data_IF_719898296258
#
_entry.id   IF_719898296258
#
_cell.length_a   1.000
_cell.length_b   1.000
_cell.length_c   1.000
_cell.angle_alpha   90.00
_cell.angle_beta   90.00
_cell.angle_gamma   90.00
#
_symmetry.space_group_name_H-M   'P 1'
#
loop_
_entity.id
_entity.type
_entity.pdbx_description
1 polymer ?
#
# COMPACT_ATOMS: atom_id res chain seq x y z
N UNK A 1 13.04 -9.87 8.61
CA UNK A 1 12.85 -10.14 10.24
C UNK A 1 11.93 -10.64 10.62
N UNK A 2 12.26 -11.26 12.17
CA UNK A 2 11.82 -12.21 13.02
C UNK A 2 10.46 -12.32 13.06
N UNK A 3 9.15 -12.63 13.69
CA UNK A 3 8.16 -12.56 14.39
C UNK A 3 8.78 -11.92 15.94
N UNK A 4 9.67 -12.44 15.94
CA UNK A 4 10.14 -12.66 17.60
C UNK A 4 11.00 -11.06 17.94
N UNK A 5 11.50 -10.52 16.50
CA UNK A 5 12.37 -9.11 16.66
C UNK A 5 10.92 -8.10 16.55
N UNK A 6 10.05 -8.24 15.67
CA UNK A 6 8.64 -7.61 15.70
C UNK A 6 7.89 -7.60 17.00
N UNK A 7 8.09 -8.76 17.93
CA UNK A 7 7.13 -9.20 18.85
C UNK A 7 7.79 -7.80 19.68
N UNK A 8 9.14 -7.91 19.96
CA UNK A 8 9.97 -7.29 20.82
C UNK A 8 9.86 -5.87 20.69
N UNK A 9 9.85 -5.35 19.76
CA UNK A 9 9.79 -4.01 19.39
C UNK A 9 8.06 -3.43 19.66
N UNK A 10 7.29 -4.12 19.41
CA UNK A 10 5.49 -3.96 19.92
C UNK A 10 5.98 -3.91 21.40
N UNK A 11 6.31 -4.94 22.26
CA UNK A 11 6.43 -4.53 23.91
C UNK A 11 6.98 -3.09 23.83
N UNK A 12 8.34 -2.89 23.21
CA UNK A 12 8.82 -1.69 23.40
C UNK A 12 8.28 -0.65 22.83
N UNK A 13 7.23 -0.53 22.83
CA UNK A 13 6.27 0.48 21.86
C UNK A 13 6.90 1.22 20.40
N UNK A 14 7.23 0.36 20.12
CA UNK A 14 8.53 0.73 18.52
C UNK A 14 7.55 0.57 17.10
N UNK A 15 7.26 1.61 16.79
CA UNK A 15 6.57 0.70 15.23
C UNK A 15 7.50 1.07 14.45
N UNK A 16 7.56 0.81 13.01
CA UNK A 16 8.33 1.00 11.67
C UNK A 16 7.31 0.64 10.97
N UNK A 17 7.71 2.47 9.95
CA UNK A 17 6.43 2.96 9.16
C UNK A 17 7.34 2.69 7.35
N UNK A 18 6.95 2.20 6.52
CA UNK A 18 7.83 2.75 5.50
C UNK A 18 6.66 3.32 4.47
N UNK A 19 7.35 4.11 3.61
CA UNK A 19 6.57 5.04 2.27
C UNK A 19 6.41 3.79 0.98
N UNK A 20 5.30 3.50 0.79
CA UNK A 20 5.72 2.39 -0.29
C UNK A 20 5.40 3.11 -2.34
N UNK A 21 4.94 4.25 -1.40
CA UNK A 21 4.42 5.12 -2.79
C UNK A 21 4.19 6.60 -2.61
N UNK A 22 4.44 7.68 -2.98
CA UNK A 22 4.03 8.80 -2.92
C UNK A 22 3.43 9.65 -4.17
N UNK A 23 2.67 9.02 -5.14
CA UNK A 23 1.76 9.55 -6.08
C UNK A 23 1.02 8.37 -6.64
N UNK A 24 0.07 8.66 -7.40
CA UNK A 24 -0.42 7.62 -8.15
C UNK A 24 0.18 6.84 -8.86
N UNK A 25 1.12 6.89 -9.90
CA UNK A 25 1.81 6.16 -10.97
C UNK A 25 3.07 5.89 -10.29
N UNK A 26 3.46 5.57 -9.29
CA UNK A 26 4.51 5.29 -8.56
C UNK A 26 5.43 4.09 -8.50
N UNK A 27 6.26 3.62 -8.57
CA UNK A 27 6.88 2.54 -9.38
C UNK A 27 6.80 1.29 -7.87
N UNK A 28 6.22 -0.02 -7.50
CA UNK A 28 5.72 -0.72 -7.62
C UNK A 28 6.73 -1.64 -6.37
N UNK A 29 8.08 -1.63 -7.10
CA UNK A 29 9.17 -2.74 -7.07
C UNK A 29 10.08 -1.83 -5.53
N UNK A 30 10.04 -0.99 -5.56
CA UNK A 30 10.91 -0.05 -4.35
C UNK A 30 10.12 -0.73 -2.76
N UNK A 31 8.34 -0.63 -2.94
CA UNK A 31 7.79 -0.76 -1.82
C UNK A 31 8.00 -2.53 -1.30
N UNK A 32 8.48 -3.38 -2.70
CA UNK A 32 8.50 -4.73 -2.22
C UNK A 32 9.96 -4.92 -1.08
N UNK A 33 10.73 -4.65 -1.94
CA UNK A 33 11.95 -4.46 -1.34
C UNK A 33 12.28 -3.80 -0.35
N UNK A 34 11.34 -2.55 0.08
CA UNK A 34 11.09 -2.20 1.96
C UNK A 34 10.57 -3.17 2.82
N UNK A 35 9.42 -3.92 2.13
CA UNK A 35 8.88 -4.96 2.81
C UNK A 35 9.70 -5.99 2.99
N UNK A 36 10.81 -6.55 1.79
CA UNK A 36 11.27 -7.47 2.60
C UNK A 36 12.78 -7.32 3.46
N UNK A 37 13.02 -5.66 3.27
CA UNK A 37 14.05 -5.83 3.84
C UNK A 37 14.21 -5.02 4.99
N UNK A 38 13.07 -3.92 4.93
CA UNK A 38 13.05 -2.86 5.61
C UNK A 38 12.54 -3.36 7.40
N UNK A 39 12.20 -4.18 8.21
CA UNK A 39 11.56 -4.78 8.96
C UNK A 39 10.54 -3.92 9.22
N UNK A 40 9.58 -3.73 8.41
CA UNK A 40 8.39 -2.91 8.70
C UNK A 40 6.97 -3.43 9.39
N UNK A 41 6.28 -2.71 10.19
CA UNK A 41 5.28 -3.23 11.05
C UNK A 41 4.11 -2.85 9.86
N UNK A 42 4.44 -1.30 9.16
CA UNK A 42 3.44 -0.70 8.32
C UNK A 42 3.47 -0.61 7.14
N UNK A 43 3.20 -0.12 6.05
CA UNK A 43 3.81 0.47 4.72
C UNK A 43 2.09 1.19 4.31
N UNK A 44 2.84 2.32 3.80
CA UNK A 44 1.69 2.93 3.44
C UNK A 44 1.74 3.71 1.90
N UNK A 45 0.79 3.36 1.27
CA UNK A 45 0.74 4.09 -0.48
C UNK A 45 -0.33 5.38 -0.35
N UNK A 46 0.47 6.28 -0.83
CA UNK A 46 0.04 7.54 -0.80
C UNK A 46 -0.24 7.61 -2.21
N UNK A 47 -1.32 7.37 -3.20
CA UNK A 47 -1.77 8.12 -4.35
C UNK A 47 -2.98 8.23 -4.73
N UNK A 48 -3.53 9.28 -3.95
CA UNK A 48 -4.47 10.50 -4.56
C UNK A 48 -4.05 11.85 -4.43
N UNK A 49 -4.77 12.24 -5.17
CA UNK A 49 -4.91 13.98 -5.71
C UNK A 49 -5.78 14.30 -6.40
N UNK A 50 -6.16 15.43 -6.00
CA UNK A 50 -7.59 16.43 -6.71
C UNK A 50 -7.69 15.43 -8.31
N UNK A 51 -6.72 15.32 -9.22
CA UNK A 51 -6.89 14.52 -10.42
C UNK A 51 -7.27 13.31 -10.15
N UNK A 52 -6.56 12.56 -9.22
CA UNK A 52 -6.90 11.11 -9.58
C UNK A 52 -7.97 10.71 -8.74
N UNK A 53 -8.49 11.51 -8.21
CA UNK A 53 -9.97 11.41 -7.28
C UNK A 53 -11.17 11.56 -8.27
N UNK A 54 -10.53 12.56 -9.28
CA UNK A 54 -11.26 12.94 -10.33
C UNK A 54 -11.39 12.06 -11.87
N UNK A 55 -10.42 11.02 -11.83
CA UNK A 55 -10.58 10.38 -12.29
C UNK A 55 -11.33 9.09 -12.23
N UNK A 56 -11.03 8.96 -10.88
CA UNK A 56 -11.68 7.84 -10.48
C UNK A 56 -13.28 8.05 -10.17
N UNK A 57 -13.41 9.47 -10.33
CA UNK A 57 -15.04 9.51 -10.09
C UNK A 57 -15.85 9.30 -11.30
N UNK A 58 -14.94 9.33 -12.76
CA UNK A 58 -15.43 9.61 -13.63
C UNK A 58 -15.64 8.03 -14.14
N UNK A 59 -14.46 7.38 -13.44
CA UNK A 59 -14.43 5.72 -13.86
C UNK A 59 -15.82 5.15 -13.45
N UNK A 60 -16.12 5.40 -11.94
CA UNK A 60 -17.41 5.11 -11.17
C UNK A 60 -18.50 5.52 -11.97
N UNK A 61 -18.69 6.44 -12.38
CA UNK A 61 -19.81 6.77 -13.21
C UNK A 61 -20.32 6.14 -14.81
N UNK A 62 -19.15 5.33 -14.86
CA UNK A 62 -19.17 4.48 -16.25
C UNK A 62 -19.53 3.23 -15.84
N UNK A 63 -18.80 2.99 -14.55
CA UNK A 63 -19.04 1.55 -13.84
C UNK A 63 -18.80 1.65 -12.67
N UNK A 64 -20.02 1.44 -12.02
CA UNK A 64 -20.23 1.60 -10.76
C UNK A 64 -19.29 0.95 -9.76
N UNK A 65 -18.64 -0.30 -10.41
CA UNK A 65 -17.45 -1.26 -9.76
C UNK A 65 -16.25 -0.89 -9.99
N UNK A 66 -16.01 0.04 -10.72
CA UNK A 66 -14.79 1.05 -10.76
C UNK A 66 -14.48 2.38 -10.02
N UNK A 67 -13.36 3.28 -10.18
CA UNK A 67 -13.18 4.43 -9.20
C UNK A 67 -12.29 4.24 -8.01
N UNK A 68 -11.43 3.05 -8.27
CA UNK A 68 -10.48 2.70 -7.30
C UNK A 68 -9.19 3.19 -8.43
N UNK A 69 -7.81 3.27 -7.79
CA UNK A 69 -6.59 3.34 -8.73
C UNK A 69 -6.87 2.33 -9.45
N UNK A 70 -6.33 2.60 -10.86
CA UNK A 70 -6.36 1.87 -12.05
C UNK A 70 -5.42 0.66 -11.87
N UNK A 71 -4.10 1.03 -11.04
CA UNK A 71 -3.21 -0.21 -10.73
C UNK A 71 -3.16 -0.74 -9.58
N UNK A 72 -4.46 -0.71 -9.00
CA UNK A 72 -4.36 -1.24 -7.60
C UNK A 72 -4.60 -3.01 -7.92
N UNK A 73 -5.24 -3.68 -8.68
CA UNK A 73 -4.97 -4.86 -8.94
C UNK A 73 -3.51 -5.54 -9.08
N UNK A 74 -3.05 -4.82 -10.38
CA UNK A 74 -1.78 -5.02 -10.34
C UNK A 74 -0.55 -4.97 -9.44
N UNK A 75 -0.70 -3.68 -8.34
CA UNK A 75 0.00 -3.46 -7.56
C UNK A 75 -0.25 -4.41 -6.29
N UNK A 76 -1.38 -4.73 -5.76
CA UNK A 76 -2.01 -5.74 -4.57
C UNK A 76 -1.39 -7.23 -5.53
N UNK A 77 -1.22 -7.24 -6.50
CA UNK A 77 -0.58 -9.07 -6.83
C UNK A 77 0.80 -9.47 -6.81
N UNK A 78 1.29 -8.33 -6.45
CA UNK A 78 2.99 -7.88 -6.52
C UNK A 78 3.44 -7.70 -5.58
N UNK A 79 2.62 -7.31 -4.57
CA UNK A 79 3.09 -7.00 -2.67
C UNK A 79 2.26 -7.83 -2.17
N UNK A 80 1.40 -8.83 -2.26
CA UNK A 80 1.01 -9.48 -1.78
C UNK A 80 2.00 -10.56 -1.07
N UNK A 81 2.86 -11.62 -1.53
CA UNK A 81 3.70 -11.98 -0.98
C UNK A 81 4.30 -11.84 -0.29
N UNK A 82 4.56 -10.71 -0.50
CA UNK A 82 6.19 -10.25 0.27
C UNK A 82 5.17 -9.73 1.71
N UNK A 83 4.04 -9.02 1.63
CA UNK A 83 3.11 -8.24 2.36
C UNK A 83 2.77 -9.64 3.83
N UNK A 84 2.52 -10.80 3.49
CA UNK A 84 2.06 -12.17 4.16
C UNK A 84 3.04 -12.74 4.53
N UNK A 85 4.48 -12.90 3.65
CA UNK A 85 6.00 -13.39 3.79
C UNK A 85 6.49 -12.58 5.42
N UNK A 86 6.33 -11.11 5.43
CA UNK A 86 6.95 -10.41 6.45
C UNK A 86 5.88 -9.71 7.15
N UNK A 87 4.82 -10.29 7.68
CA UNK A 87 3.75 -9.57 8.55
C UNK A 87 3.56 -7.96 8.05
N UNK A 88 3.47 -7.48 7.02
CA UNK A 88 3.81 -6.20 7.00
C UNK A 88 2.66 -4.97 6.76
N UNK A 89 1.49 -4.86 7.43
CA UNK A 89 -0.03 -4.02 7.18
C UNK A 89 0.32 -2.83 5.78
N UNK A 90 -0.55 -3.07 5.03
CA UNK A 90 -0.76 -2.11 4.12
C UNK A 90 -1.87 -1.27 4.86
N UNK A 91 -1.19 -0.22 4.42
CA UNK A 91 -2.20 1.36 4.56
C UNK A 91 -2.33 2.36 3.29
N UNK A 92 -3.71 2.41 2.50
CA UNK A 92 -3.74 2.78 1.31
C UNK A 92 -4.73 3.64 0.85
N UNK A 93 -4.78 4.84 -0.08
CA UNK A 93 -5.97 5.58 -0.29
C UNK A 93 -6.07 5.12 -1.54
N UNK A 94 -5.33 4.53 -2.19
CA UNK A 94 -6.28 3.79 -4.08
C UNK A 94 -7.44 3.39 -4.06
N UNK A 95 -8.19 3.07 -2.82
CA UNK A 95 -9.46 2.92 -3.67
C UNK A 95 -10.23 4.27 -4.06
N UNK A 96 -9.67 5.54 -3.89
CA UNK A 96 -9.97 6.73 -4.86
C UNK A 96 -11.35 7.19 -4.51
N UNK A 97 -12.11 7.32 -5.40
CA UNK A 97 -13.94 7.36 -5.53
C UNK A 97 -14.35 6.09 -5.14
N UNK A 98 -13.90 4.96 -4.87
CA UNK A 98 -14.62 3.51 -4.66
C UNK A 98 -13.87 2.58 -3.43
N UNK A 99 -13.32 3.22 -1.87
CA UNK A 99 -12.94 2.32 -1.54
C UNK A 99 -13.49 1.26 -0.12
#
# INVERSE_FOLDING_TARGET
>A
MSDAVKKERRTMKKVRIGSGAGYAGDRIEPAVELMEKGDLDYIIFECLAERTVAIGQQDKETDPEKGYNRLLEYRMEYILPAMVKNRVRVITNMGAANP
#
